data_IF_107601264222
#
_entry.id   IF_107601264222
#
_cell.length_a   1.000
_cell.length_b   1.000
_cell.length_c   1.000
_cell.angle_alpha   90.00
_cell.angle_beta   90.00
_cell.angle_gamma   90.00
#
_symmetry.space_group_name_H-M   'P 1'
#
loop_
_entity.id
_entity.type
_entity.pdbx_description
1 polymer ?
#
# COMPACT_ATOMS: atom_id res chain seq x y z
N UNK A 1 12.49 0.32 -29.32
CA UNK A 1 11.76 -0.27 -28.20
C UNK A 1 10.83 1.29 -27.58
N UNK A 2 9.58 1.20 -27.74
CA UNK A 2 8.88 2.30 -27.81
C UNK A 2 8.23 1.73 -26.15
N UNK A 3 8.78 3.07 -25.21
CA UNK A 3 8.26 2.42 -23.54
C UNK A 3 7.06 3.38 -23.62
N UNK A 4 6.16 2.69 -23.78
CA UNK A 4 4.29 3.70 -23.69
C UNK A 4 4.71 3.54 -22.07
N UNK A 5 4.77 4.35 -21.34
CA UNK A 5 4.34 5.47 -20.38
C UNK A 5 2.85 4.97 -20.14
N UNK A 6 1.98 4.12 -20.00
CA UNK A 6 0.80 3.64 -19.17
C UNK A 6 0.88 4.78 -17.72
N UNK A 7 0.15 5.72 -17.71
CA UNK A 7 -0.43 6.66 -16.80
C UNK A 7 -0.81 5.39 -15.95
N UNK A 8 -0.42 5.37 -14.79
CA UNK A 8 -1.01 4.36 -13.61
C UNK A 8 -1.88 4.61 -12.88
N UNK A 9 -3.60 4.81 -13.31
CA UNK A 9 -4.87 5.07 -12.44
C UNK A 9 -4.55 3.72 -11.18
N UNK A 10 -3.55 4.33 -9.47
CA UNK A 10 -3.40 3.44 -9.17
C UNK A 10 -4.23 2.99 -8.31
N UNK A 11 -5.77 2.27 -8.70
CA UNK A 11 -6.66 2.09 -8.22
C UNK A 11 -7.39 3.47 -8.11
N UNK A 12 -8.17 3.84 -9.19
CA UNK A 12 -9.16 5.01 -9.13
C UNK A 12 -9.77 5.31 -7.70
N UNK A 13 -9.79 6.74 -7.25
CA UNK A 13 -10.32 6.99 -6.30
C UNK A 13 -11.80 6.59 -5.88
N UNK A 14 -12.35 5.58 -6.75
CA UNK A 14 -13.55 5.57 -6.94
C UNK A 14 -13.43 3.66 -5.88
N UNK A 15 -14.71 3.53 -5.52
CA UNK A 15 -14.70 2.29 -4.27
C UNK A 15 -14.48 1.16 -4.97
N UNK A 16 -14.25 -0.06 -4.34
CA UNK A 16 -14.04 -1.47 -4.43
C UNK A 16 -15.46 -1.89 -4.50
N UNK A 17 -15.86 -2.68 -6.16
CA UNK A 17 -16.91 -3.36 -5.74
C UNK A 17 -16.90 -4.67 -5.90
N UNK A 18 -18.25 -5.53 -5.45
CA UNK A 18 -18.34 -7.39 -6.08
C UNK A 18 -18.51 -7.13 -7.07
N UNK A 19 -18.18 -8.00 -8.06
CA UNK A 19 -18.65 -8.52 -9.70
C UNK A 19 -18.14 -9.91 -9.97
N UNK A 20 -18.50 -10.40 -10.98
CA UNK A 20 -18.17 -11.46 -11.92
C UNK A 20 -17.20 -11.01 -12.48
N UNK A 21 -16.21 -11.70 -12.74
CA UNK A 21 -15.22 -12.06 -14.29
C UNK A 21 -15.66 -12.04 -15.52
N UNK A 22 -15.48 -11.29 -16.17
CA UNK A 22 -16.24 -11.45 -17.55
C UNK A 22 -14.59 -11.37 -18.55
N UNK A 23 -14.83 -11.47 -19.92
CA UNK A 23 -14.17 -11.18 -20.96
C UNK A 23 -13.49 -10.03 -21.26
N UNK A 24 -14.30 -8.96 -20.87
CA UNK A 24 -13.38 -7.73 -21.06
C UNK A 24 -12.75 -7.40 -19.86
N UNK A 25 -12.95 -7.82 -18.58
CA UNK A 25 -12.36 -7.35 -17.73
C UNK A 25 -11.10 -8.32 -17.55
N UNK A 26 -10.72 -9.64 -18.02
CA UNK A 26 -9.72 -10.22 -18.03
C UNK A 26 -8.58 -9.63 -19.02
N UNK A 27 -9.04 -8.88 -20.02
CA UNK A 27 -8.23 -8.45 -20.99
C UNK A 27 -7.62 -7.42 -20.75
N UNK A 28 -8.35 -6.92 -20.24
CA UNK A 28 -8.22 -5.31 -19.17
C UNK A 28 -6.84 -5.87 -18.22
N UNK A 29 -7.15 -6.40 -17.47
CA UNK A 29 -6.46 -7.31 -15.99
C UNK A 29 -4.75 -7.41 -16.84
N UNK A 30 -5.01 -8.08 -18.02
CA UNK A 30 -3.98 -8.61 -18.57
C UNK A 30 -2.99 -7.24 -19.22
N UNK A 31 -3.75 -6.05 -19.71
CA UNK A 31 -2.86 -5.04 -20.38
C UNK A 31 -2.07 -4.15 -18.92
N UNK A 32 -2.31 -4.63 -17.59
CA UNK A 32 -2.23 -3.81 -16.41
C UNK A 32 -1.21 -5.17 -16.07
N UNK A 33 -0.82 -5.93 -16.21
CA UNK A 33 0.09 -7.09 -16.46
C UNK A 33 -0.44 -8.22 -14.93
N UNK A 34 -1.80 -7.97 -14.59
CA UNK A 34 -2.48 -8.81 -13.54
C UNK A 34 -2.53 -10.40 -14.60
N UNK A 35 -2.49 -11.43 -13.95
CA UNK A 35 -3.14 -12.75 -14.58
C UNK A 35 -4.08 -13.09 -14.02
N UNK A 36 -5.41 -13.33 -14.24
CA UNK A 36 -7.02 -14.14 -13.68
C UNK A 36 -6.78 -15.10 -14.69
N UNK A 37 -6.15 -16.16 -13.78
CA UNK A 37 -6.41 -18.07 -14.05
C UNK A 37 -8.13 -18.54 -14.23
N UNK A 38 -8.76 -18.02 -12.94
CA UNK A 38 -10.11 -18.42 -12.69
C UNK A 38 -10.92 -17.96 -14.00
N UNK A 39 -11.95 -19.38 -13.87
CA UNK A 39 -12.91 -19.14 -14.91
C UNK A 39 -13.82 -17.81 -14.90
N UNK A 40 -14.57 -17.38 -15.95
CA UNK A 40 -15.62 -16.51 -16.29
C UNK A 40 -16.68 -16.93 -15.29
N UNK A 41 -17.00 -15.55 -15.37
CA UNK A 41 -18.39 -15.96 -13.98
C UNK A 41 -17.94 -16.07 -12.71
N UNK A 42 -16.46 -16.38 -12.17
CA UNK A 42 -16.03 -16.12 -10.87
C UNK A 42 -16.44 -15.03 -9.90
N UNK A 43 -16.68 -15.12 -9.15
CA UNK A 43 -16.71 -13.79 -8.18
C UNK A 43 -15.54 -13.20 -7.30
N UNK A 44 -15.39 -11.60 -8.12
CA UNK A 44 -13.92 -11.74 -7.17
C UNK A 44 -14.34 -10.24 -6.68
N UNK A 45 -13.44 -8.99 -6.43
CA UNK A 45 -13.39 -7.61 -6.50
C UNK A 45 -12.54 -7.03 -8.00
N UNK A 46 -13.52 -5.86 -8.09
CA UNK A 46 -13.24 -4.71 -9.02
C UNK A 46 -13.06 -3.40 -8.61
N UNK A 47 -11.84 -2.46 -9.48
CA UNK A 47 -12.66 -1.13 -8.99
C UNK A 47 -13.75 -0.30 -9.55
N UNK A 48 -14.32 0.82 -8.98
CA UNK A 48 -15.49 1.68 -9.46
C UNK A 48 -15.27 1.32 -11.24
N UNK A 49 -14.31 1.76 -11.76
CA UNK A 49 -14.18 1.17 -13.06
C UNK A 49 -14.01 -0.10 -13.60
N UNK A 50 -14.37 -0.98 -13.16
CA UNK A 50 -14.72 -2.53 -12.92
C UNK A 50 -13.19 -3.18 -13.06
N UNK A 51 -12.00 -2.56 -13.20
CA UNK A 51 -10.66 -2.39 -13.32
C UNK A 51 -10.63 -4.22 -12.32
N UNK A 52 -10.04 -5.49 -12.95
CA UNK A 52 -9.99 -6.27 -11.76
C UNK A 52 -9.09 -6.50 -10.64
N UNK A 53 -8.85 -6.91 -9.54
CA UNK A 53 -8.42 -6.65 -8.58
C UNK A 53 -7.37 -8.07 -8.41
N UNK A 54 -6.09 -7.90 -8.49
CA UNK A 54 -5.74 -9.32 -8.60
C UNK A 54 -5.23 -10.06 -7.31
N UNK A 55 -5.75 -11.43 -7.53
CA UNK A 55 -5.73 -12.41 -6.61
C UNK A 55 -7.39 -12.50 -6.20
N UNK A 56 -8.18 -11.78 -6.31
CA UNK A 56 -9.52 -11.95 -6.06
C UNK A 56 -10.38 -12.60 -6.46
N UNK A 57 -10.19 -13.21 -7.44
CA UNK A 57 -11.41 -14.35 -7.83
C UNK A 57 -11.57 -15.49 -7.19
N UNK A 58 -12.43 -16.15 -7.32
CA UNK A 58 -12.41 -17.53 -6.44
C UNK A 58 -12.92 -18.65 -7.99
N UNK A 59 -13.47 -19.88 -7.57
CA UNK A 59 -13.80 -20.33 -8.12
C UNK A 59 -16.02 -20.37 -8.46
N UNK A 60 -15.98 -21.32 -9.83
CA UNK A 60 -17.29 -20.93 -10.36
C UNK A 60 -18.47 -21.33 -9.52
N UNK A 61 -18.12 -22.02 -8.78
CA UNK A 61 -19.07 -22.86 -7.36
C UNK A 61 -18.68 -22.70 -5.79
N UNK A 62 -18.22 -21.46 -6.31
CA UNK A 62 -18.19 -21.16 -4.50
C UNK A 62 -18.80 -20.36 -3.50
N UNK A 63 -19.48 -21.65 -2.73
CA UNK A 63 -20.48 -21.40 -1.64
C UNK A 63 -20.53 -19.63 -1.58
N UNK A 64 -21.55 -19.07 -1.52
CA UNK A 64 -21.84 -17.79 -0.51
C UNK A 64 -20.76 -17.24 0.33
N UNK A 65 -21.26 -18.23 1.28
CA UNK A 65 -20.04 -18.20 2.75
C UNK A 65 -18.66 -18.14 2.53
N UNK A 66 -17.85 -19.20 1.48
CA UNK A 66 -17.27 -19.03 0.74
C UNK A 66 -16.48 -17.77 0.71
N UNK A 67 -17.08 -17.46 -0.62
CA UNK A 67 -17.21 -16.08 -0.73
C UNK A 67 -16.66 -14.82 -0.47
N UNK A 68 -17.93 -14.47 0.98
CA UNK A 68 -17.58 -13.83 2.04
C UNK A 68 -16.42 -14.05 2.78
N UNK A 69 -15.92 -15.14 3.37
CA UNK A 69 -14.90 -15.00 3.94
C UNK A 69 -13.45 -14.91 3.38
N UNK A 70 -13.52 -15.71 1.92
CA UNK A 70 -12.44 -15.16 0.99
C UNK A 70 -11.92 -13.12 0.56
N UNK A 71 -13.30 -12.74 0.38
CA UNK A 71 -13.36 -11.12 0.06
C UNK A 71 -13.40 -10.55 1.09
N UNK A 72 -14.36 -10.67 2.26
CA UNK A 72 -14.41 -9.76 3.00
C UNK A 72 -12.83 -9.31 4.01
N UNK A 73 -11.97 -9.70 3.93
CA UNK A 73 -10.80 -9.24 4.34
C UNK A 73 -9.94 -8.45 3.77
N UNK A 74 -9.86 -8.65 1.99
CA UNK A 74 -9.24 -7.96 1.07
C UNK A 74 -10.43 -7.05 0.76
N UNK A 75 -11.42 -6.62 1.10
CA UNK A 75 -12.27 -5.12 0.59
C UNK A 75 -11.91 -4.30 1.94
N UNK A 76 -11.94 -5.26 3.09
CA UNK A 76 -11.39 -4.45 4.60
C UNK A 76 -10.03 -3.74 4.15
N UNK A 77 -9.12 -4.10 3.89
CA UNK A 77 -7.95 -3.42 3.59
C UNK A 77 -7.54 -2.26 2.50
N UNK A 78 -8.54 -2.76 1.36
CA UNK A 78 -8.26 -2.20 0.56
C UNK A 78 -9.45 -0.52 0.73
N UNK A 79 -10.08 -0.72 1.85
CA UNK A 79 -11.18 0.40 2.41
C UNK A 79 -10.09 1.02 2.97
N UNK A 80 -9.46 0.25 4.04
CA UNK A 80 -8.50 0.90 5.22
C UNK A 80 -7.47 1.92 4.35
N UNK A 81 -6.97 1.45 3.16
CA UNK A 81 -6.40 2.24 2.43
C UNK A 81 -6.73 3.68 1.77
N UNK A 82 -8.06 3.27 0.89
CA UNK A 82 -9.09 4.16 0.92
C UNK A 82 -9.18 5.53 1.86
N UNK A 83 -9.48 5.03 3.06
CA UNK A 83 -9.39 6.28 4.28
C UNK A 83 -7.98 6.59 4.45
N UNK A 84 -7.24 6.19 4.94
CA UNK A 84 -5.60 6.38 4.70
C UNK A 84 -5.50 7.52 3.58
N UNK A 85 -5.39 6.67 2.58
CA UNK A 85 -5.83 8.20 1.40
C UNK A 85 -6.33 9.56 1.72
N UNK A 86 -7.52 9.44 1.97
CA UNK A 86 -8.22 10.44 2.59
C UNK A 86 -7.59 11.12 3.52
N UNK A 87 -7.16 10.70 4.51
CA UNK A 87 -6.40 11.67 5.42
C UNK A 87 -4.69 12.33 4.56
N UNK A 88 -4.69 11.95 3.61
CA UNK A 88 -3.43 12.16 3.35
C UNK A 88 -3.52 14.10 3.24
N UNK A 89 -1.87 14.64 4.22
CA UNK A 89 -1.66 16.43 3.98
C UNK A 89 -0.61 16.84 3.75
N UNK A 90 -0.09 15.79 2.63
CA UNK A 90 1.09 15.95 1.83
C UNK A 90 1.51 17.25 1.72
N UNK A 91 0.60 18.35 1.06
CA UNK A 91 0.85 19.18 0.68
C UNK A 91 0.43 20.74 1.55
N UNK A 92 -0.09 20.21 3.01
CA UNK A 92 -0.62 20.82 4.13
C UNK A 92 0.57 20.50 5.46
N UNK A 93 1.24 19.25 5.73
CA UNK A 93 1.55 19.55 6.87
C UNK A 93 2.71 20.73 6.90
N UNK A 94 3.00 21.21 8.09
CA UNK A 94 3.89 22.33 8.26
C UNK A 94 5.19 21.53 9.19
N UNK A 95 5.11 20.25 9.34
CA UNK A 95 6.38 19.43 10.28
C UNK A 95 7.72 19.51 8.85
N UNK A 96 8.57 19.63 9.56
CA UNK A 96 10.03 20.19 9.15
C UNK A 96 10.58 18.47 9.01
N UNK A 97 10.62 17.51 7.84
CA UNK A 97 10.94 16.17 7.77
C UNK A 97 11.10 15.96 5.88
N UNK A 98 12.72 15.01 6.18
CA UNK A 98 12.89 15.23 4.49
C UNK A 98 12.48 13.48 4.50
N UNK A 99 11.30 13.52 3.70
CA UNK A 99 11.23 11.97 3.27
C UNK A 99 11.28 11.61 2.38
N UNK A 100 12.05 10.57 1.95
CA UNK A 100 12.63 9.47 0.84
C UNK A 100 12.34 7.97 0.44
N UNK A 101 12.63 7.68 -0.56
CA UNK A 101 12.88 5.97 -0.66
C UNK A 101 14.35 5.93 -1.56
N UNK A 102 15.39 4.92 -1.07
CA UNK A 102 16.48 5.20 -1.56
C UNK A 102 16.67 3.84 -1.73
N UNK A 103 17.85 3.66 -2.78
CA UNK A 103 18.29 2.46 -3.13
C UNK A 103 19.30 1.76 -1.71
N UNK A 104 19.58 0.37 -1.64
CA UNK A 104 20.58 0.40 -0.57
C UNK A 104 21.96 1.33 -0.87
N UNK A 105 22.47 1.05 -1.98
CA UNK A 105 23.30 2.12 -2.99
C UNK A 105 23.44 3.10 -2.56
N UNK A 106 22.16 3.74 -1.95
CA UNK A 106 22.13 5.24 -1.09
C UNK A 106 21.35 5.81 -2.78
N UNK A 107 21.23 5.84 -3.97
CA UNK A 107 20.12 6.53 -4.86
C UNK A 107 19.15 6.95 -4.37
N UNK A 108 18.43 8.16 -4.72
CA UNK A 108 17.54 8.31 -4.13
C UNK A 108 16.43 7.85 -5.59
N UNK A 109 15.48 7.29 -5.21
CA UNK A 109 14.45 6.43 -6.05
C UNK A 109 13.22 7.26 -6.35
N UNK A 110 13.16 8.07 -5.05
CA UNK A 110 12.38 9.20 -4.84
C UNK A 110 12.31 10.15 -3.46
N UNK A 111 11.73 11.37 -3.87
CA UNK A 111 11.88 11.89 -2.90
C UNK A 111 10.34 12.52 -2.71
N UNK A 112 10.05 12.49 -1.30
CA UNK A 112 8.37 12.63 -1.37
C UNK A 112 8.07 13.85 -0.51
N UNK A 113 9.25 14.59 0.49
CA UNK A 113 9.02 15.54 1.40
C UNK A 113 10.45 16.11 1.33
N UNK A 114 10.68 17.97 1.29
CA UNK A 114 11.83 17.93 1.94
C UNK A 114 11.50 19.24 2.90
N UNK A 115 11.72 19.50 4.21
CA UNK A 115 11.72 20.79 5.13
C UNK A 115 12.35 21.47 4.22
N UNK A 116 12.92 22.09 3.87
CA UNK A 116 13.71 23.41 3.02
C UNK A 116 12.65 24.02 1.75
N UNK A 117 12.10 23.06 0.86
CA UNK A 117 11.23 23.31 -0.28
C UNK A 117 9.98 23.43 -0.44
N UNK A 118 9.23 22.58 0.63
CA UNK A 118 7.85 22.84 0.56
C UNK A 118 7.41 21.78 -0.62
N UNK A 119 7.94 21.43 -1.84
CA UNK A 119 8.10 20.91 -2.89
C UNK A 119 8.05 19.81 -3.11
N UNK A 120 6.93 18.86 -3.63
CA UNK A 120 6.98 17.61 -3.85
C UNK A 120 7.98 17.70 -5.21
N UNK A 121 9.19 16.73 -5.11
CA UNK A 121 10.11 16.88 -6.16
C UNK A 121 9.46 15.94 -6.96
N UNK A 122 9.14 16.24 -8.39
CA UNK A 122 8.52 15.70 -9.25
C UNK A 122 8.31 14.59 -9.05
N UNK A 123 6.95 13.65 -9.46
CA UNK A 123 7.00 12.41 -9.71
C UNK A 123 7.28 12.28 -11.29
N UNK A 124 8.78 11.64 -11.05
CA UNK A 124 9.24 10.91 -12.41
C UNK A 124 8.53 9.51 -11.97
N UNK A 125 7.32 9.05 -13.02
CA UNK A 125 7.04 7.88 -12.73
C UNK A 125 8.63 7.04 -12.40
N UNK A 126 7.97 6.21 -11.64
CA UNK A 126 9.04 5.20 -10.72
C UNK A 126 9.52 4.23 -11.69
N UNK A 127 10.69 4.38 -12.48
CA UNK A 127 10.89 2.86 -13.21
C UNK A 127 10.68 1.66 -12.64
N UNK A 128 10.20 1.04 -13.32
CA UNK A 128 9.19 -0.30 -12.87
C UNK A 128 10.05 -0.90 -11.84
N UNK A 129 10.07 -1.26 -10.83
CA UNK A 129 10.82 -1.99 -10.01
C UNK A 129 10.94 -3.46 -10.51
N UNK A 130 12.06 -4.17 -9.99
CA UNK A 130 12.06 -5.24 -10.54
C UNK A 130 11.79 -6.39 -9.03
N UNK A 131 11.31 -7.64 -9.22
CA UNK A 131 11.26 -8.73 -8.14
C UNK A 131 12.64 -8.94 -6.92
N UNK A 132 12.49 -9.19 -5.86
CA UNK A 132 13.51 -8.71 -5.17
C UNK A 132 14.48 -7.33 -5.12
N UNK A 133 13.89 -6.55 -5.64
CA UNK A 133 14.67 -4.97 -4.86
C UNK A 133 14.70 -4.65 -3.30
N UNK A 134 15.71 -3.99 -3.04
CA UNK A 134 16.07 -4.07 -2.05
C UNK A 134 15.93 -2.33 -1.71
N UNK A 135 15.02 -1.32 -0.93
CA UNK A 135 15.33 -0.51 -0.45
C UNK A 135 15.03 0.09 0.88
N UNK A 136 15.41 1.44 1.44
CA UNK A 136 15.54 2.11 2.49
C UNK A 136 14.39 3.20 2.51
N UNK A 137 13.29 3.14 3.14
CA UNK A 137 12.51 4.57 3.46
C UNK A 137 13.16 5.24 4.46
N UNK A 138 13.41 6.60 4.42
CA UNK A 138 14.20 7.05 5.34
C UNK A 138 13.18 8.49 5.27
N UNK A 139 13.56 8.88 6.76
CA UNK A 139 12.98 10.02 7.40
C UNK A 139 13.51 10.87 8.16
N UNK A 140 14.10 11.91 7.73
CA UNK A 140 14.66 12.62 8.82
C UNK A 140 14.16 13.70 8.95
N UNK A 141 14.03 13.73 10.49
CA UNK A 141 13.32 14.84 11.44
C UNK A 141 14.45 16.13 11.05
N UNK A 142 13.96 17.19 11.01
CA UNK A 142 14.16 18.51 11.02
C UNK A 142 13.49 19.35 11.66
N UNK A 143 12.97 19.24 12.73
CA UNK A 143 12.34 19.92 14.06
C UNK A 143 13.08 19.77 14.99
N UNK A 144 13.08 20.70 15.66
CA UNK A 144 13.79 21.11 17.32
C UNK A 144 13.35 20.29 18.22
N UNK A 145 12.12 19.22 18.12
CA UNK A 145 11.58 18.35 18.91
C UNK A 145 11.45 16.90 18.46
N UNK A 146 12.01 15.90 19.10
CA UNK A 146 11.34 14.63 19.08
C UNK A 146 10.03 14.19 18.21
N UNK A 147 10.44 13.70 17.02
CA UNK A 147 8.34 12.88 16.25
C UNK A 147 8.77 11.55 16.26
N UNK A 148 7.25 11.11 15.79
CA UNK A 148 7.18 9.79 15.28
C UNK A 148 7.07 9.05 13.64
N UNK A 149 7.32 8.00 13.59
CA UNK A 149 7.00 7.60 12.38
C UNK A 149 6.24 6.58 12.29
N UNK A 150 5.60 5.94 11.24
CA UNK A 150 4.68 4.70 11.14
C UNK A 150 5.12 4.76 9.34
N UNK A 151 5.00 3.68 9.33
CA UNK A 151 5.48 3.36 7.74
C UNK A 151 4.92 1.70 7.30
N UNK A 152 4.24 1.68 6.54
CA UNK A 152 3.15 0.98 6.03
C UNK A 152 2.99 0.57 4.44
N UNK A 153 2.80 -0.15 3.82
CA UNK A 153 2.66 -0.63 2.48
C UNK A 153 1.11 -1.37 2.21
N UNK A 154 0.70 -0.83 0.83
CA UNK A 154 -0.63 -1.73 0.54
C UNK A 154 -0.25 -1.98 -0.78
N UNK A 155 -0.64 -3.06 -0.78
CA UNK A 155 -0.40 -3.94 -2.34
C UNK A 155 -1.77 -3.73 -2.67
N UNK A 156 -1.81 -3.58 -4.43
CA UNK A 156 -3.22 -3.61 -5.18
C UNK A 156 -3.82 -5.00 -4.82
N UNK A 157 -3.23 -6.01 -4.37
CA UNK A 157 -3.76 -7.10 -3.69
C UNK A 157 -4.61 -6.68 -2.53
N UNK A 158 -4.89 -5.79 -2.00
CA UNK A 158 -5.11 -5.39 0.02
C UNK A 158 -4.25 -6.14 0.42
N UNK A 159 -3.33 -6.71 0.02
CA UNK A 159 -2.18 -6.56 1.28
C UNK A 159 -1.48 -5.78 1.79
N UNK A 160 -2.06 -5.42 3.00
CA UNK A 160 -1.47 -4.29 3.54
C UNK A 160 -0.48 -4.47 4.82
N UNK A 161 1.09 -4.28 4.97
CA UNK A 161 1.66 -4.52 5.74
C UNK A 161 2.53 -3.35 6.78
N UNK A 162 2.91 -3.58 8.00
CA UNK A 162 3.64 -2.61 8.65
C UNK A 162 5.44 -2.74 8.49
N UNK A 163 5.66 -2.06 7.80
CA UNK A 163 6.94 -1.98 7.76
C UNK A 163 8.15 -1.36 9.30
N UNK A 164 7.22 -0.28 9.60
CA UNK A 164 8.05 0.79 10.89
C UNK A 164 6.96 0.81 12.11
N UNK A 165 6.84 1.14 13.14
CA UNK A 165 8.39 0.13 13.84
C UNK A 165 8.44 -1.17 13.61
N UNK A 166 9.66 -1.42 13.56
CA UNK A 166 10.12 -3.21 13.34
C UNK A 166 9.84 -3.57 15.17
N UNK A 167 10.48 -3.37 15.56
CA UNK A 167 10.76 -3.73 17.25
C UNK A 167 9.49 -3.79 17.88
N UNK A 168 8.74 -4.78 17.97
CA UNK A 168 7.09 -4.95 19.08
C UNK A 168 7.35 -4.66 20.43
N UNK A 169 8.44 -4.75 20.72
CA UNK A 169 8.91 -4.90 22.44
C UNK A 169 8.32 -3.72 22.73
N UNK A 170 9.12 -2.86 22.45
CA UNK A 170 9.24 -1.19 22.19
C UNK A 170 8.66 -0.65 21.36
N UNK A 171 7.46 -0.46 20.65
CA UNK A 171 7.12 0.14 19.27
C UNK A 171 6.85 1.35 19.45
N UNK A 172 6.80 2.25 20.59
CA UNK A 172 7.21 4.01 20.72
C UNK A 172 8.23 4.31 20.49
N UNK A 173 9.39 3.78 21.20
CA UNK A 173 10.52 4.19 21.21
C UNK A 173 11.39 3.92 19.65
N UNK A 174 11.26 2.76 19.01
CA UNK A 174 11.51 2.07 18.06
C UNK A 174 11.01 3.38 16.83
N UNK A 175 9.77 3.88 16.98
CA UNK A 175 9.28 5.00 16.36
C UNK A 175 9.46 6.13 16.35
N UNK A 176 10.37 6.46 17.45
CA UNK A 176 10.88 7.76 18.03
C UNK A 176 11.89 8.05 16.56
N UNK A 177 12.27 9.32 16.29
CA UNK A 177 13.51 10.02 15.42
C UNK A 177 13.54 11.45 16.57
N UNK A 178 14.49 11.41 16.92
CA UNK A 178 15.45 12.12 17.74
C UNK A 178 15.57 13.06 16.82
N UNK A 179 16.04 14.45 17.28
CA UNK A 179 16.15 15.93 16.67
C UNK A 179 17.13 15.83 15.83
N UNK A 180 17.07 16.09 14.20
CA UNK A 180 18.14 16.04 13.40
C UNK A 180 18.38 14.25 12.93
N UNK A 181 17.67 13.15 13.77
CA UNK A 181 18.17 11.76 13.41
C UNK A 181 17.57 11.49 12.35
N UNK A 182 17.66 10.33 11.83
CA UNK A 182 16.98 9.72 10.35
C UNK A 182 17.07 8.34 10.45
N UNK A 183 16.03 7.77 10.73
CA UNK A 183 14.97 6.67 10.62
C UNK A 183 15.18 6.11 9.38
N UNK A 184 15.61 4.45 9.26
CA UNK A 184 15.29 3.84 8.06
C UNK A 184 14.23 3.11 8.51
N UNK A 185 13.74 2.67 7.81
CA UNK A 185 12.90 1.32 7.13
C UNK A 185 12.84 0.32 6.31
N UNK A 186 13.53 -0.45 6.31
CA UNK A 186 13.83 -1.18 5.32
C UNK A 186 12.48 -1.69 4.59
N UNK A 187 12.58 -2.13 3.06
CA UNK A 187 11.43 -2.97 2.00
C UNK A 187 12.44 -3.79 1.34
N UNK A 188 11.58 -4.97 0.89
CA UNK A 188 12.23 -5.93 0.18
C UNK A 188 10.91 -6.04 -0.72
N UNK A 189 11.13 -5.94 -2.05
CA UNK A 189 9.42 -6.51 -2.86
C UNK A 189 9.72 -7.82 -3.11
N UNK A 190 8.60 -8.35 -2.69
CA UNK A 190 7.77 -9.67 -3.32
C UNK A 190 7.87 -9.74 -4.69
N UNK A 191 8.00 -10.62 -5.02
CA UNK A 191 8.17 -11.68 -6.14
C UNK A 191 6.60 -11.42 -7.40
N UNK A 192 5.87 -10.88 -6.70
CA UNK A 192 4.65 -10.76 -7.18
C UNK A 192 4.84 -9.31 -8.09
N UNK A 193 4.01 -9.34 -9.37
CA UNK A 193 4.12 -8.63 -10.20
C UNK A 193 2.96 -7.56 -9.41
N UNK A 194 3.30 -6.18 -9.69
CA UNK A 194 1.46 -5.28 -8.94
C UNK A 194 2.38 -4.15 -8.88
N UNK A 195 0.76 -3.38 -8.44
CA UNK A 195 1.22 -1.65 -7.57
C UNK A 195 1.23 -2.06 -6.02
N UNK A 196 2.16 -1.43 -5.33
CA UNK A 196 1.58 -1.31 -3.96
C UNK A 196 1.99 0.36 -3.65
N UNK A 197 1.45 0.77 -2.55
CA UNK A 197 1.57 2.38 -2.23
C UNK A 197 2.06 2.05 -0.39
N UNK A 198 3.34 2.91 -0.78
CA UNK A 198 3.75 3.11 0.94
C UNK A 198 3.19 4.23 1.11
N UNK A 199 2.83 4.82 2.45
CA UNK A 199 1.77 5.40 3.27
C UNK A 199 2.70 5.46 4.73
N UNK A 200 3.59 6.91 4.73
CA UNK A 200 4.59 7.04 5.77
C UNK A 200 3.69 7.94 6.20
N UNK A 201 3.69 8.07 7.70
CA UNK A 201 3.32 8.60 8.74
C UNK A 201 4.21 9.27 9.92
N UNK A 202 3.81 10.43 9.92
CA UNK A 202 4.93 11.14 10.94
C UNK A 202 3.78 12.27 11.70
N UNK A 203 4.24 12.64 12.81
CA UNK A 203 3.63 12.75 14.14
C UNK A 203 4.18 13.31 15.05
N UNK A 204 4.34 14.55 15.54
CA UNK A 204 4.95 15.00 16.88
C UNK A 204 4.55 14.66 17.97
N UNK A 205 3.61 14.01 18.27
CA UNK A 205 2.30 13.06 19.31
C UNK A 205 2.59 12.07 19.20
N UNK A 206 2.89 11.05 20.31
CA UNK A 206 3.38 9.71 20.37
C UNK A 206 1.97 8.84 19.48
N UNK A 207 2.38 8.31 18.44
CA UNK A 207 1.27 7.28 17.99
C UNK A 207 0.33 6.22 18.73
N UNK A 208 0.29 6.43 20.33
CA UNK A 208 -0.02 5.39 21.27
C UNK A 208 -1.37 4.54 20.87
N UNK A 209 -2.04 4.84 19.95
CA UNK A 209 -3.26 3.79 19.87
C UNK A 209 -3.13 2.97 19.12
N UNK A 210 -2.67 3.54 17.98
CA UNK A 210 -1.70 3.55 16.41
C UNK A 210 -1.00 1.41 17.19
N UNK A 211 0.21 2.24 17.62
CA UNK A 211 1.45 1.27 17.60
C UNK A 211 0.74 0.37 19.09
N UNK A 212 -0.17 0.48 19.95
CA UNK A 212 -0.76 -0.59 20.80
C UNK A 212 -1.40 -1.83 19.82
N UNK A 213 -2.50 -0.83 19.12
CA UNK A 213 -3.26 -2.03 18.13
C UNK A 213 -2.40 -2.78 17.04
N UNK A 214 -1.44 -2.18 16.69
CA UNK A 214 -0.26 -3.10 16.13
C UNK A 214 0.25 -3.94 16.70
N UNK A 215 0.59 -3.77 17.72
CA UNK A 215 1.67 -4.92 18.55
C UNK A 215 0.79 -5.37 19.02
N UNK A 216 -0.72 -5.68 19.27
CA UNK A 216 -1.92 -6.30 19.74
C UNK A 216 -1.88 -7.62 18.43
N UNK A 217 -1.77 -6.82 17.43
CA UNK A 217 -1.69 -7.85 16.08
C UNK A 217 -0.73 -8.86 16.11
N UNK A 218 0.37 -8.18 16.28
CA UNK A 218 1.71 -8.35 16.43
C UNK A 218 1.70 -10.13 17.33
N UNK A 219 1.71 -9.82 18.10
CA UNK A 219 1.52 -10.63 19.57
C UNK A 219 0.04 -11.54 19.01
N UNK A 220 -0.90 -11.71 18.69
CA UNK A 220 -1.85 -12.36 18.07
C UNK A 220 -1.09 -13.42 16.59
N UNK A 221 -0.37 -13.01 16.06
CA UNK A 221 0.59 -13.73 15.26
C UNK A 221 1.38 -14.31 15.45
N UNK A 222 2.01 -14.42 16.89
CA UNK A 222 3.40 -15.00 17.67
C UNK A 222 5.11 -14.29 17.27
N UNK A 223 4.19 -12.56 16.52
CA UNK A 223 5.66 -11.89 16.63
C UNK A 223 5.96 -11.18 17.61
N UNK A 224 6.84 -12.01 18.34
CA UNK A 224 7.52 -11.99 19.44
C UNK A 224 9.30 -10.71 19.10
N UNK A 225 8.91 -9.52 19.36
CA UNK A 225 10.44 -9.24 18.62
C UNK A 225 10.53 -8.56 17.13
N UNK A 226 11.40 -8.70 16.42
CA UNK A 226 11.37 -7.80 15.10
C UNK A 226 11.05 -8.65 14.04
N UNK A 227 10.25 -7.57 13.23
CA UNK A 227 9.76 -8.14 11.92
C UNK A 227 8.37 -7.21 11.62
N UNK A 228 8.25 -7.67 9.94
CA UNK A 228 6.97 -6.92 8.99
C UNK A 228 5.76 -7.44 10.10
N UNK A 229 4.96 -7.13 9.16
CA UNK A 229 2.92 -7.24 10.24
C UNK A 229 2.51 -7.56 7.96
N UNK A 230 2.27 -8.95 8.22
CA UNK A 230 1.45 -8.70 6.65
C UNK A 230 0.06 -9.00 7.37
N UNK A 231 -0.86 -8.18 6.50
CA UNK A 231 -2.34 -8.45 7.12
C UNK A 231 -2.76 -9.26 5.82
N UNK A 232 -2.27 -10.58 5.67
CA UNK A 232 -3.17 -11.28 4.51
C UNK A 232 -4.02 -12.21 5.34
N UNK A 233 -4.74 -13.81 4.65
CA UNK A 233 -5.44 -14.45 5.85
C UNK A 233 -4.31 -15.44 5.93
N UNK A 234 -3.07 -15.78 4.95
CA UNK A 234 -2.53 -16.82 5.36
C UNK A 234 -1.51 -16.53 6.46
N UNK A 235 -1.14 -15.38 6.78
CA UNK A 235 -0.87 -15.34 8.30
C UNK A 235 -1.35 -15.01 9.36
N UNK A 236 -2.92 -14.86 9.46
CA UNK A 236 -3.65 -15.10 10.62
C UNK A 236 -3.61 -15.98 11.39
N UNK A 237 -3.56 -15.89 12.53
CA UNK A 237 -3.58 -17.04 13.73
C UNK A 237 -5.33 -16.84 13.61
N UNK A 238 -5.70 -18.36 14.37
CA UNK A 238 -7.29 -18.32 14.90
C UNK A 238 -7.79 -17.27 16.07
N UNK A 239 -6.87 -16.62 16.64
CA UNK A 239 -7.14 -15.45 17.74
C UNK A 239 -7.40 -14.12 17.12
N UNK A 240 -6.86 -13.85 15.79
CA UNK A 240 -6.97 -12.27 15.24
C UNK A 240 -8.33 -12.01 14.95
N UNK A 241 -9.20 -11.22 15.78
CA UNK A 241 -10.76 -10.82 15.04
C UNK A 241 -10.14 -10.62 13.46
N UNK A 242 -11.51 -10.46 12.89
CA UNK A 242 -11.50 -10.03 11.65
C UNK A 242 -11.47 -8.77 11.04
N UNK A 243 -11.87 -7.45 12.47
CA UNK A 243 -11.78 -6.08 12.17
C UNK A 243 -10.30 -5.30 12.62
N UNK A 244 -8.91 -6.50 12.68
CA UNK A 244 -8.13 -5.87 12.77
C UNK A 244 -7.58 -4.80 12.13
N UNK A 245 -7.55 -4.76 10.93
CA UNK A 245 -7.18 -3.64 9.45
C UNK A 245 -8.07 -2.91 9.80
N UNK A 246 -9.39 -2.92 9.62
CA UNK A 246 -10.26 -1.39 10.24
C UNK A 246 -9.61 -0.88 11.68
N UNK A 247 -9.89 -1.42 12.70
CA UNK A 247 -9.25 -0.83 13.66
C UNK A 247 -8.03 0.05 13.55
N UNK A 248 -6.86 -0.52 13.21
CA UNK A 248 -5.65 -0.11 12.61
C UNK A 248 -5.83 1.02 12.42
N UNK A 249 -6.80 1.43 11.40
CA UNK A 249 -6.58 2.31 10.09
C UNK A 249 -7.54 3.96 11.17
N UNK A 250 -8.46 2.93 12.06
CA UNK A 250 -9.03 4.05 13.13
C UNK A 250 -8.06 4.83 13.93
N UNK A 251 -7.44 3.46 14.47
CA UNK A 251 -6.57 4.17 15.59
C UNK A 251 -5.22 5.06 15.27
N UNK A 252 -4.72 4.71 14.01
CA UNK A 252 -4.12 5.77 12.93
C UNK A 252 -4.63 7.82 13.31
N UNK A 253 -6.10 7.36 12.62
CA UNK A 253 -6.64 8.13 12.66
C UNK A 253 -7.21 9.35 13.89
N UNK A 254 -7.40 8.05 14.90
CA UNK A 254 -7.44 8.48 16.32
C UNK A 254 -6.40 9.23 16.96
N UNK A 255 -5.07 9.27 16.62
CA UNK A 255 -3.87 9.67 17.27
C UNK A 255 -3.76 11.01 16.41
N UNK A 256 -3.49 10.78 15.21
CA UNK A 256 -3.67 11.78 14.25
C UNK A 256 -4.61 13.44 14.37
N UNK A 257 -5.35 12.98 14.83
CA UNK A 257 -6.77 13.43 14.94
C UNK A 257 -6.85 14.58 16.33
N UNK A 258 -6.21 13.75 17.70
CA UNK A 258 -6.16 13.93 18.94
C UNK A 258 -5.84 15.28 19.24
N UNK A 259 -6.38 15.98 19.85
CA UNK A 259 -5.89 17.88 20.16
C UNK A 259 -6.62 18.65 18.96
N UNK A 260 -6.66 18.53 17.49
CA UNK A 260 -7.43 19.10 16.60
C UNK A 260 -8.32 19.76 17.39
N UNK A 261 -8.49 21.05 17.25
CA UNK A 261 -9.80 21.72 16.96
C UNK A 261 -10.80 21.71 15.98
N UNK A 262 -12.26 21.11 15.58
CA UNK A 262 -12.94 21.48 14.26
C UNK A 262 -12.67 23.27 14.33
N UNK A 263 -12.16 23.20 13.67
CA UNK A 263 -11.97 24.88 12.76
C UNK A 263 -13.07 25.00 12.07
N UNK A 264 -14.46 25.45 11.96
CA UNK A 264 -15.63 25.81 11.47
C UNK A 264 -15.49 27.02 10.82
N UNK A 265 -14.68 26.77 9.49
CA UNK A 265 -14.49 27.66 8.10
C UNK A 265 -13.74 26.24 7.11
N UNK A 266 -14.38 26.43 6.18
CA UNK A 266 -14.48 26.61 4.63
C UNK A 266 -13.13 25.47 4.11
N UNK A 267 -13.85 23.98 3.74
CA UNK A 267 -14.07 22.69 3.33
C UNK A 267 -12.96 21.74 4.15
N UNK A 268 -13.91 21.28 5.18
CA UNK A 268 -13.46 19.98 5.96
C UNK A 268 -12.62 19.37 5.27
N UNK A 269 -11.43 19.64 6.60
CA UNK A 269 -11.07 19.09 6.65
C UNK A 269 -10.56 18.05 8.01
N UNK A 270 -10.64 16.89 7.53
CA UNK A 270 -11.20 15.76 8.77
C UNK A 270 -10.17 15.46 10.08
N UNK A 271 -10.35 16.42 10.91
CA UNK A 271 -9.60 16.61 12.42
C UNK A 271 -8.04 16.98 12.16
N UNK A 272 -7.60 16.73 11.32
CA UNK A 272 -6.05 16.30 11.38
C UNK A 272 -5.17 17.85 11.65
N UNK A 273 -4.24 17.59 12.86
CA UNK A 273 -3.24 18.95 12.76
C UNK A 273 -2.22 19.07 11.69
N UNK A 274 -1.94 19.60 10.65
CA UNK A 274 -1.03 20.04 10.40
C UNK A 274 0.41 20.37 10.74
N UNK A 275 -0.02 21.13 12.02
CA UNK A 275 1.27 21.51 12.58
C UNK A 275 2.09 20.26 13.19
N UNK A 276 0.88 19.06 13.87
CA UNK A 276 1.22 18.25 14.81
C UNK A 276 1.56 16.65 13.88
N UNK A 277 1.15 16.75 12.48
CA UNK A 277 1.02 15.20 11.49
C UNK A 277 1.58 15.64 10.00
N UNK A 278 2.22 14.76 9.49
CA UNK A 278 2.41 14.52 7.97
C UNK A 278 2.15 13.27 7.91
N UNK A 279 1.39 13.15 6.61
CA UNK A 279 1.19 11.37 5.83
C UNK A 279 1.43 12.01 4.87
N UNK A 280 2.36 10.90 4.23
CA UNK A 280 2.55 10.97 2.62
C UNK A 280 2.54 9.47 2.15
N UNK A 281 2.60 9.61 0.92
CA UNK A 281 2.08 8.26 0.03
C UNK A 281 3.15 8.31 -1.09
N UNK A 282 3.61 7.24 -1.46
CA UNK A 282 3.98 6.96 -2.61
C UNK A 282 3.46 5.42 -3.68
N UNK A 283 3.23 5.51 -4.78
CA UNK A 283 2.87 4.06 -5.54
C UNK A 283 4.33 3.76 -6.23
N UNK A 284 3.88 2.82 -6.04
CA UNK A 284 5.45 1.95 -6.97
C UNK A 284 4.32 1.05 -7.62
N UNK A 285 5.61 0.54 -9.08
CA UNK A 285 5.19 -0.48 -9.66
C UNK A 285 5.87 -1.45 -9.92
N UNK A 286 5.84 -2.84 -9.60
CA UNK A 286 6.93 -3.80 -9.67
C UNK A 286 6.21 -4.82 -10.97
N UNK A 287 7.15 -4.94 -11.92
CA UNK A 287 7.17 -5.15 -12.99
C UNK A 287 7.53 -7.05 -13.34
N UNK A 288 6.57 -8.06 -13.92
CA UNK A 288 7.19 -9.41 -14.17
C UNK A 288 8.62 -9.43 -14.35
N UNK A 289 9.23 -10.50 -14.04
CA UNK A 289 10.36 -10.81 -14.20
C UNK A 289 10.49 -11.54 -15.82
N UNK A 290 11.33 -10.67 -16.83
CA UNK A 290 11.66 -10.78 -18.12
C UNK A 290 11.07 -12.07 -18.33
N UNK A 291 9.62 -12.40 -19.13
CA UNK A 291 9.43 -13.40 -19.59
C UNK A 291 10.11 -13.37 -21.14
N UNK A 292 10.87 -14.62 -20.96
CA UNK A 292 11.39 -15.07 -22.44
C UNK A 292 9.69 -14.77 -23.44
N UNK A 293 9.41 -14.31 -24.76
CA UNK A 293 8.43 -14.36 -25.40
C UNK A 293 8.03 -15.35 -25.71
N UNK A 294 8.30 -16.86 -25.72
CA UNK A 294 7.64 -18.03 -25.71
C UNK A 294 6.98 -18.28 -24.38
N UNK A 295 7.49 -17.87 -23.06
CA UNK A 295 6.77 -17.56 -21.78
C UNK A 295 5.93 -16.85 -21.84
N UNK A 296 5.60 -15.79 -22.48
CA UNK A 296 4.49 -14.95 -22.54
C UNK A 296 3.59 -15.30 -23.38
N UNK A 297 3.92 -15.97 -24.37
CA UNK A 297 2.46 -16.91 -25.14
C UNK A 297 1.63 -17.87 -23.95
N UNK A 298 3.03 -18.28 -23.72
CA UNK A 298 2.03 -19.78 -22.75
C UNK A 298 1.38 -18.69 -21.34
N UNK A 299 1.86 -17.57 -21.14
CA UNK A 299 1.48 -16.96 -19.64
C UNK A 299 -0.38 -16.79 -20.24
N UNK A 300 -0.10 -15.95 -21.31
CA UNK A 300 -1.34 -15.42 -22.24
C UNK A 300 -2.30 -16.44 -21.83
N UNK A 301 -1.87 -17.98 -23.33
CA UNK A 301 -3.02 -19.22 -22.63
C UNK A 301 -3.08 -19.47 -21.63
N UNK A 302 -2.47 -19.33 -20.38
CA UNK A 302 -2.68 -20.16 -19.55
C UNK A 302 -3.72 -18.73 -18.62
N UNK A 303 -3.49 -17.38 -18.92
CA UNK A 303 -4.50 -16.26 -18.33
C UNK A 303 -5.61 -16.43 -19.13
N UNK A 304 -5.77 -16.79 -20.23
CA UNK A 304 -7.25 -17.11 -20.83
C UNK A 304 -7.23 -15.51 -22.00
N UNK A 305 -6.29 -15.18 -22.26
CA UNK A 305 -5.81 -14.36 -23.03
C UNK A 305 -5.38 -14.07 -24.28
N UNK A 306 -5.73 -15.32 -25.18
CA UNK A 306 -5.25 -15.84 -26.46
C UNK A 306 -5.42 -15.06 -27.69
N UNK A 307 -5.96 -14.15 -27.29
CA UNK A 307 -6.79 -13.29 -28.82
C UNK A 307 -5.96 -11.98 -28.66
N UNK A 308 -4.93 -11.49 -27.35
CA UNK A 308 -4.03 -10.48 -27.33
C UNK A 308 -2.96 -10.52 -27.72
N UNK A 309 -2.25 -12.12 -27.58
CA UNK A 309 -1.33 -12.44 -28.10
C UNK A 309 -0.88 -12.74 -29.91
N UNK A 310 -2.07 -12.74 -30.23
CA UNK A 310 -2.01 -12.95 -31.89
C UNK A 310 -1.76 -11.37 -32.06
N UNK A 311 -1.96 -10.52 -31.49
CA UNK A 311 -1.57 -9.14 -32.10
C UNK A 311 0.06 -8.77 -31.54
N UNK A 312 0.45 -8.97 -30.95
CA UNK A 312 1.53 -9.02 -30.60
C UNK A 312 2.62 -9.74 -31.67
N UNK A 313 2.07 -10.47 -32.40
CA UNK A 313 3.39 -11.67 -33.48
C UNK A 313 3.51 -10.99 -34.71
N UNK A 314 2.76 -9.80 -34.55
CA UNK A 314 2.73 -8.72 -36.20
C UNK A 314 3.73 -7.60 -35.72
N UNK A 315 4.40 -7.83 -34.95
CA UNK A 315 5.28 -6.33 -34.43
C UNK A 315 6.87 -7.45 -34.48
#
# INVERSE_FOLDING_TARGET
>A
SNIEVVEVDALDNGGVIIGSLSTPIRQEAFTRGICISQPLGSIGLLTSSEGAIAKSFGRLDESPQSIVSRLRPKLKSLLARQFLRQVLNEDRSTLKVDVGLKTKTGEDIQVLAKADTRTLSVRKPAKPLKPGSKFDISVTNRESVPIYMAAISVWDTGELVVLHPSDWEAPEAAALIEKGETKKAPLILDDDPGFFEIVIITSAQPLRDTLRGLKQIAAARGLSGRGFIPFDRASRSAGEADETVVESARNITHDLTRGARPDLGEAELRGLDPQQSGIFSTVLYVTQRNFDSKRVIKAAKLCGAGTLAKSKENI
#
